data_IF_153208227807
#
_entry.id   IF_153208227807
#
_cell.length_a   1.000
_cell.length_b   1.000
_cell.length_c   1.000
_cell.angle_alpha   90.00
_cell.angle_beta   90.00
_cell.angle_gamma   90.00
#
_symmetry.space_group_name_H-M   'P 1'
#
loop_
_entity.id
_entity.type
_entity.pdbx_description
1 polymer ?
#
# COMPACT_ATOMS: atom_id res chain seq x y z
N UNK A 1 -1.77 28.84 -10.46
CA UNK A 1 -0.54 28.36 -10.56
C UNK A 1 -0.41 27.62 -8.86
N UNK A 2 -1.14 26.56 -9.11
CA UNK A 2 -1.04 25.52 -7.33
C UNK A 2 0.39 25.68 -7.12
N UNK A 3 0.38 25.46 -5.45
CA UNK A 3 1.44 25.57 -4.87
C UNK A 3 1.94 24.30 -4.45
N UNK A 4 3.22 24.28 -4.62
CA UNK A 4 3.92 22.66 -4.54
C UNK A 4 3.87 22.12 -3.55
N UNK A 5 2.95 21.70 -2.81
CA UNK A 5 2.48 20.80 -1.11
C UNK A 5 4.02 19.58 -0.88
N UNK A 6 5.20 19.98 -0.11
CA UNK A 6 6.16 19.76 0.14
C UNK A 6 5.87 19.16 1.35
N UNK A 7 4.97 18.11 1.30
CA UNK A 7 4.67 17.00 2.16
C UNK A 7 5.84 16.37 2.28
N UNK A 8 6.14 16.88 3.76
CA UNK A 8 7.57 16.40 3.62
C UNK A 8 7.49 15.03 3.87
N UNK A 9 8.52 14.08 3.49
CA UNK A 9 8.73 12.93 3.02
C UNK A 9 8.93 12.16 4.59
N UNK A 10 7.61 11.42 4.98
CA UNK A 10 7.90 10.70 6.42
C UNK A 10 8.78 9.69 6.01
N UNK A 11 9.72 8.94 6.44
CA UNK A 11 10.53 7.64 6.08
C UNK A 11 9.69 6.60 5.73
N UNK A 12 9.71 5.81 4.50
CA UNK A 12 9.01 4.93 4.42
C UNK A 12 9.40 4.05 5.32
N UNK A 13 8.03 2.96 5.90
CA UNK A 13 7.94 2.20 6.96
C UNK A 13 8.63 0.86 6.57
N UNK A 14 8.70 0.95 4.84
CA UNK A 14 9.76 -0.01 4.62
C UNK A 14 10.44 0.22 3.78
N UNK A 15 11.82 -0.20 4.07
CA UNK A 15 13.11 0.36 3.78
C UNK A 15 13.21 -0.13 2.00
N UNK A 16 13.65 0.43 1.39
CA UNK A 16 13.50 -0.44 -0.15
C UNK A 16 12.68 0.22 -1.03
N UNK A 17 11.20 -0.03 -0.83
CA UNK A 17 9.96 0.20 -0.78
C UNK A 17 9.69 1.85 -1.63
N UNK A 18 9.32 2.18 -2.74
CA UNK A 18 8.65 3.30 -2.86
C UNK A 18 7.29 3.89 -2.70
N UNK A 19 6.26 2.78 -3.18
CA UNK A 19 4.93 3.15 -2.26
C UNK A 19 4.39 2.27 -1.39
N UNK A 20 5.08 1.22 -0.83
CA UNK A 20 4.41 0.77 0.19
C UNK A 20 5.03 0.86 1.62
N UNK A 21 3.34 1.52 2.01
CA UNK A 21 3.70 1.68 3.67
C UNK A 21 3.47 3.76 4.15
N UNK A 22 2.82 3.77 5.08
CA UNK A 22 3.12 5.17 5.40
C UNK A 22 4.10 6.03 5.13
N UNK A 23 3.89 7.01 4.58
CA UNK A 23 4.50 8.04 4.41
C UNK A 23 5.34 7.54 3.15
N UNK A 24 5.12 6.56 1.84
CA UNK A 24 5.26 6.23 1.05
C UNK A 24 3.86 6.27 0.04
N UNK A 25 4.20 6.87 -1.12
CA UNK A 25 3.62 7.16 -2.45
C UNK A 25 3.80 7.63 -3.56
N UNK A 26 5.09 7.51 -3.51
CA UNK A 26 6.38 7.14 -4.91
C UNK A 26 7.25 8.34 -4.43
N UNK A 27 7.66 9.11 -5.29
CA UNK A 27 7.40 9.08 -7.05
C UNK A 27 8.37 7.96 -7.51
N UNK A 28 8.34 7.83 -8.90
CA UNK A 28 8.94 6.46 -9.90
C UNK A 28 8.66 4.87 -9.60
N UNK A 29 9.11 3.99 -10.34
CA UNK A 29 8.80 2.95 -10.56
C UNK A 29 8.71 2.27 -9.23
N UNK A 30 7.77 1.66 -9.22
CA UNK A 30 7.52 0.53 -8.31
C UNK A 30 9.01 -0.20 -8.31
N UNK A 31 9.55 -1.06 -7.60
CA UNK A 31 10.74 -1.64 -7.05
C UNK A 31 10.82 -3.42 -7.30
N UNK A 32 9.30 -4.07 -6.98
CA UNK A 32 8.79 -4.81 -7.27
C UNK A 32 7.34 -5.73 -7.23
N UNK A 33 6.56 -6.09 -7.66
CA UNK A 33 5.29 -6.17 -7.84
C UNK A 33 4.49 -6.11 -6.68
N UNK A 34 4.87 -6.07 -5.33
CA UNK A 34 4.35 -5.99 -4.02
C UNK A 34 4.42 -4.56 -3.64
N UNK A 35 5.54 -3.79 -4.38
CA UNK A 35 5.24 -2.61 -4.38
C UNK A 35 4.44 -1.60 -5.85
N UNK A 36 4.24 -2.85 -6.85
CA UNK A 36 3.08 -2.32 -7.37
C UNK A 36 1.85 -2.44 -7.31
N UNK A 37 1.49 -3.25 -6.15
CA UNK A 37 0.25 -3.78 -5.52
C UNK A 37 -0.01 -2.28 -4.76
N UNK A 38 1.09 -1.99 -4.07
CA UNK A 38 1.02 -0.77 -3.26
C UNK A 38 0.58 0.59 -4.01
N UNK A 39 1.74 0.83 -5.30
CA UNK A 39 1.50 1.71 -6.07
C UNK A 39 -0.40 2.04 -6.84
N UNK A 40 -1.11 1.49 -6.87
CA UNK A 40 -2.06 1.33 -7.14
C UNK A 40 -2.96 1.41 -6.34
N UNK A 41 -3.30 0.96 -4.81
CA UNK A 41 -3.86 1.13 -3.94
C UNK A 41 -3.37 2.49 -3.44
N UNK A 42 -2.17 3.15 -3.17
CA UNK A 42 -2.13 4.49 -3.11
C UNK A 42 -3.41 5.68 -4.28
N UNK A 43 -2.31 4.88 -5.51
CA UNK A 43 -3.65 6.14 -6.28
C UNK A 43 -5.37 6.03 -6.94
N UNK A 44 -5.48 4.42 -6.16
CA UNK A 44 -7.14 4.07 -6.17
C UNK A 44 -7.53 5.47 -5.06
N UNK A 45 -6.69 5.43 -3.43
CA UNK A 45 -7.10 6.55 -2.41
C UNK A 45 -7.04 7.87 -2.63
N UNK A 46 -5.84 7.97 -3.98
CA UNK A 46 -5.90 9.50 -4.51
C UNK A 46 -7.23 10.09 -4.78
N UNK A 47 -7.63 9.42 -5.87
CA UNK A 47 -8.82 9.49 -6.98
C UNK A 47 -10.28 9.53 -5.89
N UNK A 48 -10.44 8.42 -5.30
CA UNK A 48 -11.30 8.11 -4.41
C UNK A 48 -11.53 8.38 -2.95
N UNK A 49 -10.61 8.69 -2.17
CA UNK A 49 -10.51 8.48 -0.63
C UNK A 49 -10.13 7.11 -0.12
N UNK A 50 -10.58 6.79 0.79
CA UNK A 50 -9.79 5.74 1.60
C UNK A 50 -11.36 4.94 1.21
N UNK A 51 -11.53 4.37 0.45
CA UNK A 51 -13.23 3.08 0.35
C UNK A 51 -12.71 1.74 0.52
N UNK A 52 -13.63 0.98 0.86
CA UNK A 52 -13.54 -0.52 0.89
C UNK A 52 -13.38 -1.15 -0.18
N UNK A 53 -13.52 -0.49 -1.51
CA UNK A 53 -13.57 -1.24 -3.16
C UNK A 53 -11.65 -1.17 -3.25
N UNK A 54 -11.21 -0.03 -3.09
CA UNK A 54 -9.79 0.41 -2.94
C UNK A 54 -8.99 -0.77 -1.88
N UNK A 55 -9.66 -0.73 -0.79
CA UNK A 55 -8.92 -1.60 0.11
C UNK A 55 -9.22 -3.45 0.20
N UNK A 56 -9.88 -3.64 -0.99
CA UNK A 56 -10.33 -4.98 -1.27
C UNK A 56 -9.57 -5.52 -2.43
N UNK A 57 -9.07 -4.57 -3.65
CA UNK A 57 -8.20 -4.77 -4.72
C UNK A 57 -6.96 -4.95 -4.48
N UNK A 58 -6.64 -4.38 -3.29
CA UNK A 58 -5.08 -3.97 -2.39
C UNK A 58 -5.18 -6.06 -2.22
N UNK A 59 -5.88 -6.14 -1.35
CA UNK A 59 -6.10 -7.58 -0.33
C UNK A 59 -5.78 -8.34 -1.61
N UNK A 60 -6.91 -8.53 -2.68
CA UNK A 60 -6.66 -9.48 -3.85
C UNK A 60 -5.21 -9.38 -4.59
N UNK A 61 -4.47 -7.92 -4.72
CA UNK A 61 -3.46 -7.91 -5.40
C UNK A 61 -1.92 -8.94 -4.27
N UNK A 62 -2.24 -8.05 -2.90
CA UNK A 62 -1.29 -8.80 -1.90
C UNK A 62 -1.21 -10.43 -1.96
N UNK A 63 -2.78 -11.00 -1.79
CA UNK A 63 -2.74 -12.43 -1.74
C UNK A 63 -1.60 -13.30 -2.55
N UNK A 64 -2.42 -12.72 -4.19
CA UNK A 64 -1.82 -13.38 -5.11
C UNK A 64 0.40 -13.64 -4.84
N UNK A 65 1.10 -12.06 -4.35
CA UNK A 65 2.61 -12.26 -3.92
C UNK A 65 2.48 -12.50 -2.42
N UNK A 66 2.05 -13.22 -1.72
CA UNK A 66 1.94 -13.85 -0.14
C UNK A 66 3.12 -14.89 -0.78
N UNK A 67 4.39 -15.17 -0.16
CA UNK A 67 5.18 -15.95 -0.19
C UNK A 67 5.78 -16.26 0.80
N UNK A 68 6.28 -17.61 1.46
CA UNK A 68 7.32 -17.56 2.75
C UNK A 68 8.47 -17.69 2.63
N UNK A 69 8.84 -18.10 1.39
CA UNK A 69 10.36 -18.81 1.34
C UNK A 69 11.09 -16.84 0.80
N UNK A 70 9.83 -15.82 0.42
CA UNK A 70 11.00 -14.97 -0.22
C UNK A 70 10.38 -13.69 0.77
N UNK A 71 11.60 -12.79 1.38
CA UNK A 71 11.36 -11.65 1.70
C UNK A 71 10.20 -10.97 1.13
N UNK A 72 10.03 -10.59 0.26
CA UNK A 72 8.73 -9.57 -0.14
C UNK A 72 7.49 -10.36 -0.21
N UNK A 73 7.37 -11.34 -0.52
CA UNK A 73 6.32 -12.37 0.07
C UNK A 73 6.17 -12.54 1.47
N UNK A 74 6.90 -12.32 2.79
CA UNK A 74 6.34 -12.16 3.93
C UNK A 74 5.88 -10.81 4.27
N UNK A 75 6.76 -9.95 3.43
CA UNK A 75 6.65 -8.44 3.71
C UNK A 75 4.85 -8.36 2.91
N UNK A 76 4.54 -9.11 1.76
CA UNK A 76 2.91 -8.82 1.39
C UNK A 76 1.94 -9.48 2.17
N UNK A 77 2.24 -10.61 2.70
CA UNK A 77 1.90 -11.63 3.80
C UNK A 77 1.28 -10.56 5.25
N UNK A 78 2.03 -9.72 5.71
CA UNK A 78 2.36 -9.09 7.03
C UNK A 78 1.21 -8.11 6.55
N UNK A 79 1.43 -7.24 5.24
CA UNK A 79 0.52 -5.96 4.82
C UNK A 79 -0.90 -6.83 4.72
N UNK A 80 -1.22 -8.07 3.79
CA UNK A 80 -2.09 -8.59 3.40
C UNK A 80 -3.16 -8.69 5.08
N UNK A 81 -2.51 -9.52 6.24
CA UNK A 81 -2.49 -9.49 7.66
C UNK A 81 -3.29 -8.13 8.02
N UNK A 82 -2.73 -6.79 8.09
CA UNK A 82 -2.84 -5.46 8.71
C UNK A 82 -4.30 -5.31 7.55
N UNK A 83 -4.67 -5.17 6.21
CA UNK A 83 -5.47 -4.85 5.86
C UNK A 83 -6.60 -5.55 5.88
N UNK A 84 -6.66 -6.83 6.04
CA UNK A 84 -7.92 -7.64 6.63
C UNK A 84 -8.24 -7.29 8.22
N UNK A 85 -7.43 -7.20 8.88
CA UNK A 85 -7.87 -6.42 10.24
C UNK A 85 -8.69 -4.95 9.91
N UNK A 86 -7.66 -4.17 9.50
CA UNK A 86 -8.19 -2.79 8.90
C UNK A 86 -9.56 -3.22 8.92
N UNK A 87 -10.02 -3.61 7.22
CA UNK A 87 -11.35 -3.65 7.11
C UNK A 87 -12.23 -4.22 8.16
N UNK A 88 -11.81 -5.06 8.85
CA UNK A 88 -12.85 -5.92 9.87
C UNK A 88 -12.89 -5.20 11.01
N UNK A 89 -12.16 -4.08 11.73
CA UNK A 89 -12.10 -2.98 12.12
C UNK A 89 -13.26 -1.48 11.56
N UNK A 90 -13.11 -1.40 10.41
CA UNK A 90 -13.68 -0.72 10.19
C UNK A 90 -15.32 -0.98 9.86
N UNK A 91 -15.88 -1.64 10.12
CA UNK A 91 -16.87 -2.40 10.02
C UNK A 91 -17.83 -2.44 11.37
N UNK A 92 -16.90 -1.48 12.24
CA UNK A 92 -17.44 -1.24 13.67
C UNK A 92 -17.45 0.45 14.13
N UNK A 93 -17.18 1.29 13.25
CA UNK A 93 -17.77 2.73 12.74
C UNK A 93 -18.65 2.87 12.19
#
# INVERSE_FOLDING_TARGET
>A
MSVPNKRKATPCLFPGYKWCGPGCSGPGCPVNDVDCCCKYHDLCYEDYGSCRSCDEQFLDCLCSKANPYSLKGRQAYAMYTYMRLKLALKQYD
#
